data_IF_048350053727
#
_entry.id   IF_048350053727
#
_cell.length_a   1.000
_cell.length_b   1.000
_cell.length_c   1.000
_cell.angle_alpha   90.00
_cell.angle_beta   90.00
_cell.angle_gamma   90.00
#
_symmetry.space_group_name_H-M   'P 1'
#
loop_
_entity.id
_entity.type
_entity.pdbx_description
1 polymer ?
#
# COMPACT_ATOMS: atom_id res chain seq x y z
N UNK A 1 10.53 -29.32 12.60
CA UNK A 1 9.25 -28.77 11.74
C UNK A 1 9.80 -28.61 10.85
N UNK A 2 9.79 -29.29 9.55
CA UNK A 2 10.22 -28.64 8.26
C UNK A 2 9.28 -27.64 7.94
N UNK A 3 9.86 -26.48 7.22
CA UNK A 3 9.20 -25.08 6.69
C UNK A 3 8.63 -25.94 5.76
N UNK A 4 6.80 -25.37 6.13
CA UNK A 4 5.86 -25.58 4.80
C UNK A 4 6.16 -24.68 3.32
N UNK A 5 7.13 -25.35 2.58
CA UNK A 5 7.09 -24.44 1.09
C UNK A 5 5.82 -24.01 1.24
N UNK A 6 5.60 -22.48 0.38
CA UNK A 6 4.57 -21.72 0.06
C UNK A 6 4.62 -22.20 -1.56
N UNK A 7 3.69 -22.64 -2.20
CA UNK A 7 3.02 -22.62 -3.36
C UNK A 7 2.09 -21.52 -3.98
N UNK A 8 2.60 -20.57 -4.79
CA UNK A 8 1.72 -19.49 -4.96
C UNK A 8 0.85 -20.18 -6.90
N UNK A 9 -0.30 -21.19 -5.92
CA UNK A 9 -1.37 -21.59 -6.79
C UNK A 9 -2.30 -20.22 -7.25
N UNK A 10 -2.75 -19.11 -6.94
CA UNK A 10 -3.96 -18.04 -7.17
C UNK A 10 -3.13 -16.67 -7.76
N UNK A 11 -3.60 -15.69 -8.34
CA UNK A 11 -3.21 -14.66 -8.27
C UNK A 11 -3.12 -13.64 -7.20
N UNK A 12 -1.44 -13.04 -6.49
CA UNK A 12 -1.65 -12.60 -5.15
C UNK A 12 -1.55 -11.23 -5.51
N UNK A 13 -2.48 -10.81 -4.21
CA UNK A 13 -3.23 -9.23 -4.21
C UNK A 13 -2.80 -8.77 -3.17
N UNK A 14 -2.03 -7.70 -3.09
CA UNK A 14 -1.82 -6.57 -2.01
C UNK A 14 -2.98 -5.60 -1.57
N UNK A 15 -3.76 -5.93 -0.54
CA UNK A 15 -4.81 -5.08 -0.09
C UNK A 15 -4.79 -4.15 1.38
N UNK A 16 -5.77 -3.46 1.41
CA UNK A 16 -5.86 -2.58 2.46
C UNK A 16 -7.13 -2.06 3.37
N UNK A 17 -7.31 -2.29 4.57
CA UNK A 17 -8.66 -1.65 5.29
C UNK A 17 -8.09 -0.45 5.26
N UNK A 18 -8.89 0.64 5.03
CA UNK A 18 -8.41 2.44 5.19
C UNK A 18 -10.19 2.89 5.97
N UNK A 19 -9.70 4.02 6.69
CA UNK A 19 -10.34 4.88 6.97
C UNK A 19 -10.64 5.37 8.51
N UNK A 20 -11.81 6.05 8.51
CA UNK A 20 -11.60 6.61 10.01
C UNK A 20 -11.37 5.64 10.89
N UNK A 21 -10.51 6.01 12.26
CA UNK A 21 -10.68 5.28 13.43
C UNK A 21 -12.09 5.50 14.21
N UNK A 22 -12.70 3.91 14.79
CA UNK A 22 -14.42 3.80 15.53
C UNK A 22 -14.81 3.21 14.51
N UNK A 23 -14.46 3.60 12.67
CA UNK A 23 -15.28 2.82 11.38
C UNK A 23 -15.47 1.30 11.63
N UNK A 24 -14.46 0.72 12.05
CA UNK A 24 -14.80 -0.78 12.31
C UNK A 24 -13.95 -1.68 11.31
N UNK A 25 -12.68 -1.14 10.86
CA UNK A 25 -11.68 -1.66 10.07
C UNK A 25 -11.18 -3.06 10.86
N UNK A 26 -10.63 -2.99 11.64
CA UNK A 26 -10.40 -4.15 12.34
C UNK A 26 -11.05 -5.18 12.55
N UNK A 27 -12.10 -4.61 13.03
CA UNK A 27 -13.38 -5.58 13.75
C UNK A 27 -13.59 -6.67 11.54
N UNK A 28 -13.62 -5.70 10.67
CA UNK A 28 -14.04 -6.46 9.10
C UNK A 28 -13.13 -6.82 9.16
N UNK A 29 -11.84 -7.31 9.56
CA UNK A 29 -10.01 -7.38 8.96
C UNK A 29 -10.92 -9.06 9.32
N UNK A 30 -10.49 -8.72 10.94
CA UNK A 30 -10.96 -9.94 11.62
C UNK A 30 -12.49 -10.89 11.12
N UNK A 31 -13.26 -10.16 11.24
CA UNK A 31 -14.54 -11.24 10.48
C UNK A 31 -13.96 -11.72 9.14
N UNK A 32 -13.10 -11.17 8.12
CA UNK A 32 -12.47 -11.73 6.74
C UNK A 32 -11.91 -12.94 7.42
N UNK A 33 -10.87 -12.73 8.08
CA UNK A 33 -9.96 -13.77 8.44
C UNK A 33 -10.30 -14.80 9.43
N UNK A 34 -11.46 -14.64 10.23
CA UNK A 34 -12.44 -16.01 10.95
C UNK A 34 -13.24 -16.36 10.12
N UNK A 35 -13.54 -15.59 8.62
CA UNK A 35 -14.35 -16.60 7.85
C UNK A 35 -13.46 -17.65 6.77
N UNK A 36 -12.33 -17.06 6.44
CA UNK A 36 -11.48 -17.85 5.44
C UNK A 36 -10.68 -18.83 6.33
N UNK A 37 -10.48 -18.86 7.67
CA UNK A 37 -9.80 -19.79 8.56
C UNK A 37 -8.46 -19.76 8.70
N UNK A 38 -8.07 -17.64 9.03
CA UNK A 38 -6.82 -17.28 8.68
C UNK A 38 -6.44 -16.68 10.17
N UNK A 39 -5.38 -16.34 10.60
CA UNK A 39 -5.06 -16.03 11.58
C UNK A 39 -5.55 -14.21 11.28
N UNK A 40 -5.88 -14.19 12.75
CA UNK A 40 -6.26 -12.26 13.21
C UNK A 40 -5.46 -11.70 12.98
N UNK A 41 -5.14 -10.07 12.56
CA UNK A 41 -4.10 -9.16 12.67
C UNK A 41 -3.61 -9.48 14.35
N UNK A 42 -2.32 -9.74 14.47
CA UNK A 42 -2.08 -9.80 15.87
C UNK A 42 -1.28 -8.50 16.39
N UNK A 43 -1.57 -7.71 16.77
CA UNK A 43 -0.98 -6.83 17.71
C UNK A 43 -0.70 -5.44 16.94
N UNK A 44 -0.04 -4.11 17.53
CA UNK A 44 -0.03 -2.93 16.39
C UNK A 44 1.34 -3.25 15.62
N UNK A 45 2.18 -4.33 15.52
CA UNK A 45 3.05 -4.86 14.46
C UNK A 45 2.80 -5.29 13.25
N UNK A 46 1.51 -6.75 13.55
CA UNK A 46 1.25 -7.38 12.53
C UNK A 46 0.55 -6.82 11.61
N UNK A 47 0.94 -5.76 10.67
CA UNK A 47 -0.06 -5.36 9.81
C UNK A 47 -0.57 -5.57 8.90
N UNK A 48 -0.66 -7.00 8.83
CA UNK A 48 -1.16 -8.23 7.41
C UNK A 48 -0.87 -9.12 7.80
N UNK A 49 -2.86 -9.60 7.70
CA UNK A 49 -3.29 -10.99 7.12
C UNK A 49 -3.26 -11.78 5.78
N UNK A 50 -2.78 -13.15 5.93
CA UNK A 50 -2.95 -14.01 4.70
C UNK A 50 -4.03 -14.62 4.36
N UNK A 51 -4.58 -14.49 3.37
CA UNK A 51 -5.88 -15.12 3.16
C UNK A 51 -6.00 -16.03 2.08
N UNK A 52 -7.24 -16.44 1.45
CA UNK A 52 -7.65 -16.52 0.07
C UNK A 52 -9.20 -16.91 -0.33
N UNK A 53 -9.44 -16.61 -1.31
CA UNK A 53 -10.93 -16.92 -1.69
C UNK A 53 -11.04 -17.57 -3.03
N UNK A 54 -12.04 -18.42 -3.45
CA UNK A 54 -12.22 -19.34 -4.74
C UNK A 54 -11.61 -18.28 -5.61
N UNK A 55 -10.86 -17.60 -6.21
CA UNK A 55 -10.38 -17.10 -7.03
C UNK A 55 -9.02 -16.36 -6.98
N UNK A 56 -8.46 -15.79 -5.53
CA UNK A 56 -7.12 -14.74 -5.40
C UNK A 56 -6.50 -15.65 -3.86
N UNK A 57 -5.06 -15.23 -3.90
CA UNK A 57 -4.89 -14.95 -2.51
C UNK A 57 -4.37 -13.61 -2.26
N UNK A 58 -4.53 -13.52 -0.82
CA UNK A 58 -4.38 -12.22 -0.24
C UNK A 58 -3.45 -11.58 0.48
N UNK A 59 -2.83 -10.47 0.26
CA UNK A 59 -1.55 -10.22 1.92
C UNK A 59 -2.59 -8.76 2.23
N UNK A 60 -3.55 -8.70 3.17
CA UNK A 60 -4.60 -7.74 3.54
C UNK A 60 -3.99 -7.19 4.47
N UNK A 61 -3.36 -6.01 4.35
CA UNK A 61 -3.11 -4.88 5.76
C UNK A 61 -4.59 -4.16 6.40
N UNK A 62 -4.04 -4.50 7.62
CA UNK A 62 -5.20 -3.73 8.33
C UNK A 62 -4.50 -2.45 8.89
N UNK A 63 -4.87 -1.00 8.44
CA UNK A 63 -4.45 0.10 8.40
C UNK A 63 -5.00 0.91 9.89
N UNK A 64 -4.32 1.60 10.76
CA UNK A 64 -4.77 2.12 11.51
C UNK A 64 -5.36 3.52 10.90
N UNK A 65 -6.29 4.30 11.60
CA UNK A 65 -6.80 5.61 11.17
C UNK A 65 -5.69 6.28 11.21
N UNK A 66 -5.01 6.68 12.29
CA UNK A 66 -4.11 6.92 11.74
C UNK A 66 -2.56 7.27 11.43
N UNK A 67 -2.71 6.63 10.67
CA UNK A 67 -1.73 5.62 9.61
C UNK A 67 -1.12 6.69 8.29
N UNK A 68 0.27 7.47 8.92
CA UNK A 68 0.97 7.84 8.17
C UNK A 68 1.21 7.54 6.76
N UNK A 69 1.64 6.34 6.19
CA UNK A 69 2.16 5.82 5.46
C UNK A 69 1.32 3.92 5.31
N UNK A 70 1.33 4.30 3.98
CA UNK A 70 0.80 2.72 3.82
C UNK A 70 1.92 1.66 2.69
N UNK A 71 2.21 0.58 2.73
CA UNK A 71 2.67 -0.47 1.75
C UNK A 71 2.01 -0.12 0.54
N UNK A 72 2.73 -0.95 -0.56
CA UNK A 72 2.39 -0.72 -1.79
C UNK A 72 1.15 -1.66 -1.79
N UNK A 73 0.15 -1.46 -2.70
CA UNK A 73 -1.55 -1.84 -2.45
C UNK A 73 -1.51 -2.24 -3.83
N UNK A 74 -2.56 -2.75 -4.50
CA UNK A 74 -2.98 -3.49 -5.74
C UNK A 74 -4.34 -2.75 -6.02
N UNK A 75 -5.30 -2.54 -4.28
CA UNK A 75 -6.60 -2.36 -4.09
C UNK A 75 -6.65 -1.93 -2.69
N UNK A 76 -7.60 -1.25 -1.89
CA UNK A 76 -8.29 -0.80 -1.12
C UNK A 76 -9.27 -1.10 -0.74
N UNK A 77 -9.63 -1.62 0.92
CA UNK A 77 -11.35 -1.32 1.26
C UNK A 77 -10.94 -0.40 1.79
N UNK A 78 -12.15 0.55 1.46
CA UNK A 78 -12.46 2.10 2.36
C UNK A 78 -13.57 1.85 3.47
N UNK A 79 -13.18 1.78 4.94
CA UNK A 79 -14.27 1.19 5.69
C UNK A 79 -15.22 2.41 6.44
N UNK A 80 -16.30 2.81 6.54
CA UNK A 80 -16.91 3.95 6.84
C UNK A 80 -17.91 3.56 7.49
N UNK A 81 -18.52 3.86 8.64
CA UNK A 81 -20.18 3.37 9.73
C UNK A 81 -21.02 4.72 9.33
N UNK A 82 -21.66 3.79 8.40
CA UNK A 82 -23.21 4.26 7.83
C UNK A 82 -23.73 5.04 9.21
N UNK A 83 -23.86 4.75 10.66
CA UNK A 83 -24.27 5.91 11.53
C UNK A 83 -23.29 7.42 11.40
N UNK A 84 -22.40 7.56 11.25
CA UNK A 84 -21.08 8.69 11.27
C UNK A 84 -21.87 9.35 10.10
N UNK A 85 -20.64 10.59 9.75
CA UNK A 85 -20.74 11.07 8.55
C UNK A 85 -19.16 10.77 8.28
N UNK A 86 -18.66 11.29 6.62
CA UNK A 86 -17.62 11.25 6.77
C UNK A 86 -16.60 12.36 6.91
N UNK A 87 -15.55 11.78 7.92
CA UNK A 87 -14.93 12.62 8.61
C UNK A 87 -14.20 13.47 7.90
N UNK A 88 -13.08 14.68 7.89
CA UNK A 88 -12.52 15.13 6.78
C UNK A 88 -11.21 14.44 6.91
N UNK A 89 -10.25 13.74 7.52
CA UNK A 89 -9.28 13.08 7.71
C UNK A 89 -9.24 11.71 6.53
N UNK A 90 -10.74 11.32 6.50
CA UNK A 90 -11.13 10.28 5.37
C UNK A 90 -11.04 10.61 3.89
N UNK A 91 -10.31 11.98 3.54
CA UNK A 91 -9.28 12.47 2.39
C UNK A 91 -8.33 12.15 2.68
N UNK A 92 -7.92 12.10 3.41
CA UNK A 92 -6.07 11.40 3.88
C UNK A 92 -5.80 10.22 3.61
N UNK A 93 -6.68 9.43 3.43
CA UNK A 93 -6.68 8.09 3.35
C UNK A 93 -6.80 7.75 1.84
N UNK A 94 -7.61 8.50 1.26
CA UNK A 94 -7.55 8.55 -0.10
C UNK A 94 -6.48 8.87 -0.76
N UNK A 95 -5.52 9.70 -0.66
CA UNK A 95 -4.47 10.12 -1.28
C UNK A 95 -3.29 9.65 -0.81
N UNK A 96 -3.19 8.60 -0.10
CA UNK A 96 -2.33 7.74 0.70
C UNK A 96 -2.48 6.64 -0.24
N UNK A 97 -4.12 6.01 -0.48
CA UNK A 97 -3.91 5.14 -1.42
C UNK A 97 -3.75 5.04 -2.65
N UNK A 98 -3.69 6.20 -3.22
CA UNK A 98 -3.28 6.90 -4.65
C UNK A 98 -1.83 6.91 -4.23
N UNK A 99 -1.42 7.47 -3.73
CA UNK A 99 0.30 7.35 -3.54
C UNK A 99 1.27 5.77 -3.14
N UNK A 100 0.03 4.85 -2.92
CA UNK A 100 0.54 3.16 -2.28
C UNK A 100 0.14 2.72 -3.98
N UNK A 101 -0.24 3.33 -5.25
CA UNK A 101 -0.33 2.53 -6.09
C UNK A 101 -1.49 2.00 -6.73
N UNK A 102 -2.72 2.35 -5.21
CA UNK A 102 -4.14 1.73 -5.22
C UNK A 102 -5.10 2.74 -6.00
N UNK A 103 -5.29 2.26 -7.19
CA UNK A 103 -6.14 2.86 -8.18
C UNK A 103 -7.46 2.06 -8.06
N UNK A 104 -8.14 1.10 -7.80
CA UNK A 104 -9.34 0.18 -7.62
C UNK A 104 -9.47 0.40 -6.25
N UNK A 105 -11.18 0.22 -5.80
CA UNK A 105 -11.33 0.74 -4.47
C UNK A 105 -12.74 0.13 -4.11
N UNK A 106 -12.95 -0.40 -3.07
CA UNK A 106 -13.84 -0.87 -2.81
C UNK A 106 -14.81 -0.42 -1.23
N UNK A 107 -16.03 0.32 -0.90
CA UNK A 107 -16.37 0.50 0.11
C UNK A 107 -16.90 -0.05 0.58
N UNK A 108 -16.90 -0.47 2.12
CA UNK A 108 -17.67 -0.98 3.27
C UNK A 108 -18.09 -0.09 3.74
N UNK A 109 -20.04 0.07 3.94
CA UNK A 109 -20.84 0.85 4.91
C UNK A 109 -21.01 -0.13 5.96
N UNK A 110 -20.33 0.27 6.94
CA UNK A 110 -20.51 -1.30 8.50
C UNK A 110 -21.38 0.01 9.04
N UNK A 111 -22.13 -0.85 9.94
CA UNK A 111 -23.21 -0.58 11.10
C UNK A 111 -24.43 0.35 10.13
N UNK A 112 -24.77 -0.27 9.09
CA UNK A 112 -25.77 -0.07 8.39
C UNK A 112 -27.19 -0.34 9.10
N UNK A 113 -27.40 -1.55 10.05
CA UNK A 113 -28.11 -1.87 10.69
C UNK A 113 -28.84 -1.00 11.83
N UNK A 114 -27.70 0.02 12.61
CA UNK A 114 -28.19 0.51 13.32
C UNK A 114 -27.98 2.65 12.96
N UNK A 115 -28.41 2.70 11.75
CA UNK A 115 -28.18 3.76 11.14
C UNK A 115 -29.85 4.08 10.35
N UNK A 116 -30.18 3.07 10.03
CA UNK A 116 -31.86 2.98 9.36
C UNK A 116 -31.84 3.54 7.68
N UNK A 117 -32.48 3.23 6.93
CA UNK A 117 -32.16 3.16 5.62
C UNK A 117 -31.83 4.64 5.02
N UNK A 118 -32.54 5.82 5.72
CA UNK A 118 -32.20 7.20 4.95
C UNK A 118 -30.43 7.67 5.16
N UNK A 119 -30.31 7.14 6.90
CA UNK A 119 -29.24 7.52 6.58
C UNK A 119 -28.04 6.99 6.06
N UNK A 120 -28.06 5.54 5.85
CA UNK A 120 -27.41 4.74 5.21
C UNK A 120 -27.49 5.02 3.52
N UNK A 121 -28.43 6.14 2.57
CA UNK A 121 -28.01 6.86 1.26
C UNK A 121 -27.39 7.77 1.55
N UNK A 122 -27.74 8.47 2.38
CA UNK A 122 -26.75 9.87 2.72
C UNK A 122 -25.25 9.26 3.31
N UNK A 123 -24.95 8.41 3.45
CA UNK A 123 -23.40 7.90 3.98
C UNK A 123 -22.84 7.89 2.81
N UNK A 124 -23.61 7.22 2.17
CA UNK A 124 -23.12 6.49 0.80
C UNK A 124 -22.92 7.37 -0.50
N UNK A 125 -24.22 8.62 -0.60
CA UNK A 125 -23.89 10.38 -1.58
C UNK A 125 -22.59 10.49 -0.88
N UNK A 126 -22.32 10.62 0.72
CA UNK A 126 -21.05 11.32 0.88
C UNK A 126 -19.85 10.89 0.66
N UNK A 127 -19.86 9.74 0.48
CA UNK A 127 -18.44 8.77 0.46
C UNK A 127 -18.43 8.73 -1.31
N UNK A 128 -19.76 8.61 -1.98
CA UNK A 128 -19.25 8.69 -3.41
C UNK A 128 -18.94 10.28 -3.68
N UNK A 129 -19.53 11.48 -3.42
CA UNK A 129 -19.05 12.94 -3.22
C UNK A 129 -17.43 12.74 -3.29
N UNK A 130 -16.99 12.33 -1.84
CA UNK A 130 -15.68 12.33 -1.72
C UNK A 130 -14.67 11.55 -2.05
N UNK A 131 -15.08 10.31 -2.82
CA UNK A 131 -14.43 9.86 -3.97
C UNK A 131 -14.43 10.46 -5.10
N UNK A 132 -15.05 11.06 -5.90
CA UNK A 132 -15.04 11.87 -6.74
C UNK A 132 -14.32 13.07 -6.31
N UNK A 133 -14.25 13.95 -6.06
CA UNK A 133 -13.49 15.12 -5.29
C UNK A 133 -11.76 14.45 -5.18
N UNK A 134 -11.15 13.37 -5.08
CA UNK A 134 -9.99 12.84 -4.88
C UNK A 134 -9.82 11.93 -6.52
N UNK A 135 -10.44 11.85 -7.01
CA UNK A 135 -9.95 11.05 -8.95
C UNK A 135 -10.30 9.54 -8.78
N UNK A 136 -11.33 9.31 -7.81
CA UNK A 136 -12.05 7.67 -7.87
C UNK A 136 -13.01 7.79 -8.72
N UNK A 137 -13.27 6.72 -9.40
CA UNK A 137 -14.98 6.75 -9.97
C UNK A 137 -15.84 6.20 -9.46
N UNK A 138 -16.55 7.54 -8.61
CA UNK A 138 -17.49 7.57 -7.62
C UNK A 138 -19.10 6.17 -8.50
N UNK A 139 -18.78 6.09 -9.57
CA UNK A 139 -20.32 5.92 -10.23
C UNK A 139 -19.79 4.31 -10.31
N UNK A 140 -18.82 3.64 -10.29
CA UNK A 140 -18.04 2.27 -10.87
C UNK A 140 -17.40 1.63 -9.40
N UNK A 141 -17.15 2.40 -8.61
CA UNK A 141 -16.77 2.29 -7.08
C UNK A 141 -17.78 1.50 -6.75
N UNK A 142 -17.78 0.10 -6.07
CA UNK A 142 -18.60 -0.77 -5.48
C UNK A 142 -18.81 -0.13 -3.70
N UNK A 143 -20.35 0.24 -3.48
CA UNK A 143 -20.39 0.41 -2.07
C UNK A 143 -21.01 -0.40 -1.34
N UNK A 144 -21.16 -1.50 -0.97
CA UNK A 144 -21.03 -2.98 -0.37
C UNK A 144 -21.76 -2.66 1.43
N UNK A 145 -22.94 -2.54 1.74
CA UNK A 145 -23.07 -2.62 3.41
C UNK A 145 -22.72 -3.86 3.71
N UNK A 146 -21.94 -3.59 4.94
CA UNK A 146 -20.93 -4.58 5.39
C UNK A 146 -21.26 -4.71 6.72
N UNK A 147 -22.01 -5.93 7.55
CA UNK A 147 -22.31 -6.31 9.01
C UNK A 147 -21.27 -7.35 9.27
N UNK A 148 -19.93 -7.30 9.66
CA UNK A 148 -18.83 -8.05 10.27
C UNK A 148 -19.10 -9.76 10.96
N UNK A 149 -20.15 -9.47 11.61
CA UNK A 149 -21.16 -10.47 11.91
C UNK A 149 -21.96 -12.19 11.12
N UNK A 150 -22.39 -11.41 9.50
CA UNK A 150 -22.54 -11.97 8.90
C UNK A 150 -21.94 -12.63 8.09
N UNK A 151 -21.94 -13.96 7.74
CA UNK A 151 -21.42 -14.33 6.67
C UNK A 151 -21.16 -13.68 5.52
N UNK A 152 -22.71 -13.77 4.55
CA UNK A 152 -23.09 -13.65 3.73
C UNK A 152 -22.63 -12.40 3.27
N UNK A 153 -22.64 -11.23 4.25
CA UNK A 153 -22.22 -10.17 4.14
C UNK A 153 -21.16 -9.31 3.99
N UNK A 154 -20.33 -10.54 4.58
CA UNK A 154 -18.41 -10.53 4.29
C UNK A 154 -18.20 -10.77 3.33
N UNK A 155 -18.35 -11.78 2.91
CA UNK A 155 -18.62 -12.41 1.50
C UNK A 155 -19.28 -11.81 0.08
N UNK A 156 -19.89 -11.21 0.36
CA UNK A 156 -20.22 -10.00 -0.73
C UNK A 156 -18.99 -8.67 -1.07
N UNK A 157 -18.88 -8.78 0.60
CA UNK A 157 -17.51 -7.66 -0.10
C UNK A 157 -16.25 -8.32 -0.77
N UNK A 158 -15.39 -9.73 -0.05
CA UNK A 158 -14.78 -9.95 -1.16
C UNK A 158 -15.09 -10.51 -2.33
N UNK A 159 -16.40 -11.13 -2.87
CA UNK A 159 -16.76 -11.11 -3.99
C UNK A 159 -16.68 -9.96 -5.26
N UNK A 160 -16.95 -8.76 -4.39
CA UNK A 160 -17.00 -7.00 -4.84
C UNK A 160 -15.24 -6.93 -4.83
N UNK A 161 -14.46 -7.32 -3.61
CA UNK A 161 -13.13 -6.87 -4.49
C UNK A 161 -12.36 -8.08 -5.71
N UNK A 162 -12.91 -9.00 -5.26
CA UNK A 162 -12.84 -9.96 -6.45
C UNK A 162 -12.75 -9.30 -7.84
N UNK A 163 -13.76 -9.11 -7.85
CA UNK A 163 -14.53 -8.33 -9.19
C UNK A 163 -13.94 -7.27 -9.70
N UNK A 164 -13.85 -5.92 -8.68
CA UNK A 164 -13.29 -4.31 -8.57
C UNK A 164 -11.77 -4.40 -8.88
N UNK A 165 -10.85 -4.81 -7.87
CA UNK A 165 -9.86 -5.16 -7.95
C UNK A 165 -9.20 -6.00 -9.15
N UNK A 166 -8.46 -5.63 -10.06
CA UNK A 166 -7.77 -6.43 -11.33
C UNK A 166 -6.57 -7.06 -10.65
N UNK A 167 -6.38 -8.15 -11.31
CA UNK A 167 -5.00 -8.88 -11.23
C UNK A 167 -4.36 -8.23 -11.81
N UNK A 168 -3.04 -7.56 -10.43
CA UNK A 168 -1.63 -6.69 -11.09
C UNK A 168 -0.98 -7.59 -11.61
N UNK A 169 -0.25 -6.59 -12.99
CA UNK A 169 0.51 -7.58 -14.29
C UNK A 169 1.55 -7.17 -13.04
N UNK A 170 2.37 -8.38 -13.05
CA UNK A 170 3.73 -8.46 -12.28
C UNK A 170 4.92 -9.27 -13.20
N UNK A 171 5.88 -8.25 -13.15
CA UNK A 171 7.06 -7.97 -14.02
C UNK A 171 8.30 -9.08 -13.35
N UNK A 172 7.88 -10.81 -13.31
CA UNK A 172 8.62 -11.51 -12.82
C UNK A 172 10.21 -11.84 -13.34
N UNK A 173 10.34 -11.32 -14.64
CA UNK A 173 11.59 -11.39 -15.48
C UNK A 173 12.66 -10.17 -14.83
N UNK A 174 11.71 -9.22 -14.47
CA UNK A 174 12.78 -7.65 -14.92
C UNK A 174 13.59 -7.56 -13.57
N UNK A 175 14.55 -7.30 -13.29
CA UNK A 175 15.48 -6.92 -12.02
C UNK A 175 14.87 -6.68 -10.66
N UNK A 176 14.87 -7.64 -9.68
CA UNK A 176 13.97 -7.33 -8.59
C UNK A 176 14.27 -6.14 -8.07
N UNK A 177 13.46 -5.48 -7.39
CA UNK A 177 13.18 -4.35 -6.62
C UNK A 177 12.23 -4.92 -5.73
N UNK A 178 12.79 -4.34 -4.34
CA UNK A 178 12.25 -4.64 -3.07
C UNK A 178 12.11 -3.07 -2.17
N UNK A 179 10.81 -2.45 -1.59
CA UNK A 179 10.79 -1.84 -0.80
C UNK A 179 10.52 -2.10 0.35
N UNK A 180 11.74 -1.30 1.07
CA UNK A 180 11.99 -1.71 2.74
C UNK A 180 10.93 -0.87 3.24
N UNK A 181 10.10 -1.42 4.21
CA UNK A 181 9.35 -1.13 5.22
C UNK A 181 9.64 -0.84 6.42
N UNK A 182 10.33 -2.13 6.91
CA UNK A 182 10.91 -1.78 8.00
C UNK A 182 12.29 -2.68 8.25
N UNK A 183 12.63 -2.15 9.08
CA UNK A 183 14.08 -2.88 9.21
C UNK A 183 14.96 -3.41 10.64
N UNK A 184 14.79 -5.06 10.70
CA UNK A 184 15.69 -4.59 12.41
C UNK A 184 17.17 -6.05 11.98
N UNK A 185 18.18 -5.87 12.43
CA UNK A 185 19.01 -7.11 12.65
C UNK A 185 19.14 -7.40 11.62
N UNK A 186 19.43 -6.99 10.33
CA UNK A 186 20.09 -7.28 9.20
C UNK A 186 18.82 -7.98 8.68
N UNK A 187 17.84 -8.03 9.12
CA UNK A 187 16.72 -8.30 8.43
C UNK A 187 15.65 -7.40 7.94
N UNK A 188 14.82 -7.53 6.61
CA UNK A 188 14.09 -6.21 6.19
C UNK A 188 12.93 -6.71 5.83
N UNK A 189 11.67 -5.90 5.74
CA UNK A 189 10.78 -6.74 5.64
C UNK A 189 10.12 -5.70 4.45
N UNK A 190 9.37 -5.71 3.04
CA UNK A 190 8.75 -4.88 2.12
C UNK A 190 8.03 -5.67 1.31
N UNK A 191 7.44 -5.02 -0.08
CA UNK A 191 6.95 -5.93 -0.68
C UNK A 191 7.92 -6.05 -2.16
N UNK A 192 8.06 -6.82 -2.84
CA UNK A 192 8.54 -7.52 -3.71
C UNK A 192 8.15 -6.49 -4.90
N UNK A 193 8.32 -5.08 -5.06
CA UNK A 193 7.94 -4.80 -6.52
C UNK A 193 7.51 -5.06 -7.97
N UNK A 194 9.07 -5.80 -8.02
CA UNK A 194 9.65 -6.18 -9.22
C UNK A 194 10.21 -7.77 -9.49
N UNK A 195 10.95 -8.20 -10.54
CA UNK A 195 11.34 -9.49 -10.35
C UNK A 195 11.13 -10.77 -9.56
N UNK A 196 12.36 -11.26 -9.31
CA UNK A 196 12.22 -12.45 -8.61
C UNK A 196 13.48 -12.77 -7.59
N UNK A 197 13.34 -12.52 -6.17
CA UNK A 197 14.29 -12.59 -5.06
C UNK A 197 14.66 -14.20 -4.45
N UNK A 198 15.28 -14.35 -4.57
CA UNK A 198 16.08 -15.46 -4.23
C UNK A 198 17.64 -15.73 -2.60
N UNK A 199 17.22 -16.80 -1.82
CA UNK A 199 18.54 -16.67 -0.96
C UNK A 199 20.02 -17.11 -2.31
N UNK A 200 20.47 -16.55 -1.70
CA UNK A 200 22.12 -16.38 -2.53
C UNK A 200 22.16 -15.01 -3.27
N UNK A 201 21.15 -14.37 -3.82
CA UNK A 201 20.71 -13.27 -4.67
C UNK A 201 21.78 -12.01 -3.94
N UNK A 202 22.94 -11.39 -4.80
CA UNK A 202 23.34 -10.34 -4.21
C UNK A 202 22.30 -8.94 -4.63
N UNK A 203 22.51 -8.34 -3.50
CA UNK A 203 21.20 -7.24 -3.53
C UNK A 203 22.22 -5.63 -3.01
N UNK A 204 22.19 -4.70 -3.84
CA UNK A 204 22.92 -3.22 -3.60
C UNK A 204 21.59 -2.79 -2.62
N UNK A 205 22.03 -1.88 -1.59
CA UNK A 205 21.68 -1.43 -0.59
C UNK A 205 21.36 0.65 -0.85
N UNK A 206 20.28 0.90 -1.63
CA UNK A 206 20.03 2.52 -1.63
C UNK A 206 19.73 2.78 0.03
N UNK A 207 20.37 4.11 0.15
CA UNK A 207 21.60 4.85 -0.88
C UNK A 207 22.25 4.80 -0.58
N UNK A 208 22.56 3.73 0.25
CA UNK A 208 24.47 3.94 0.40
C UNK A 208 25.62 3.15 -0.45
N UNK A 209 25.00 2.38 -1.65
CA UNK A 209 25.32 1.57 -2.90
C UNK A 209 26.34 0.81 -2.14
N UNK A 210 26.27 0.29 -0.91
CA UNK A 210 26.85 -1.10 -0.18
C UNK A 210 25.63 -2.18 -0.71
N UNK A 211 26.93 -3.66 -0.78
CA UNK A 211 26.01 -4.70 -1.24
C UNK A 211 25.82 -5.44 -0.09
N UNK A 212 24.52 -6.70 0.22
CA UNK A 212 24.73 -7.42 1.09
C UNK A 212 24.50 -8.80 -0.13
N UNK A 213 24.50 -10.03 0.73
CA UNK A 213 23.58 -11.25 0.15
C UNK A 213 22.14 -11.73 0.40
N UNK A 214 21.73 -12.24 0.04
CA UNK A 214 20.21 -12.39 0.77
C UNK A 214 20.35 -13.70 1.38
N UNK A 215 20.65 -14.30 2.71
CA UNK A 215 20.70 -15.56 2.69
C UNK A 215 19.46 -16.46 3.02
N UNK A 216 18.06 -15.30 3.35
CA UNK A 216 17.20 -16.34 3.82
C UNK A 216 16.00 -15.16 2.93
N UNK A 217 14.47 -15.98 2.57
CA UNK A 217 13.35 -14.79 2.19
C UNK A 217 12.44 -15.66 2.58
N UNK A 218 11.32 -15.15 3.28
CA UNK A 218 10.35 -15.46 4.28
C UNK A 218 8.64 -14.85 3.74
N UNK A 219 7.67 -15.55 3.51
CA UNK A 219 6.16 -15.19 3.37
C UNK A 219 5.47 -15.26 4.72
N UNK A 220 5.05 -13.97 5.64
CA UNK A 220 4.24 -14.62 7.00
C UNK A 220 5.08 -15.53 7.73
N UNK A 221 6.13 -15.97 7.91
CA UNK A 221 6.28 -16.71 8.32
C UNK A 221 6.91 -18.21 7.90
N UNK A 222 6.62 -18.37 6.61
CA UNK A 222 6.97 -19.80 5.99
C UNK A 222 8.15 -19.14 4.64
N UNK A 223 9.06 -19.85 4.78
CA UNK A 223 10.67 -19.79 4.06
C UNK A 223 9.66 -20.53 2.54
N UNK A 224 11.01 -19.26 1.65
CA UNK A 224 10.52 -19.45 0.10
C UNK A 224 11.74 -19.90 -0.59
N UNK A 225 11.31 -20.56 -1.24
CA UNK A 225 12.48 -20.94 -2.48
C UNK A 225 13.15 -19.75 -3.35
N UNK A 226 12.05 -19.14 -3.76
CA UNK A 226 12.04 -17.54 -4.66
C UNK A 226 10.99 -16.70 -4.18
N UNK A 227 10.93 -15.41 -3.62
CA UNK A 227 9.69 -14.61 -3.88
C UNK A 227 10.04 -14.29 -5.53
N UNK A 228 8.52 -13.39 -5.75
CA UNK A 228 8.25 -12.66 -6.63
C UNK A 228 7.79 -11.33 -6.78
N UNK A 229 7.37 -11.00 -7.93
CA UNK A 229 6.85 -9.18 -7.73
C UNK A 229 5.36 -9.56 -6.65
N UNK A 230 5.04 -8.75 -6.55
CA UNK A 230 3.84 -8.53 -5.23
C UNK A 230 3.93 -9.37 -3.73
N UNK A 231 4.68 -10.17 -3.77
CA UNK A 231 4.80 -10.28 -2.55
C UNK A 231 5.33 -10.05 -1.24
N UNK A 232 4.28 -9.83 -0.19
CA UNK A 232 5.12 -9.60 1.07
C UNK A 232 6.55 -10.36 1.94
N UNK A 233 7.43 -9.67 1.69
CA UNK A 233 8.70 -10.56 1.52
C UNK A 233 9.73 -10.45 2.75
N UNK A 234 9.92 -10.89 4.08
CA UNK A 234 10.95 -10.95 4.79
C UNK A 234 12.33 -11.71 4.27
N UNK A 235 13.36 -10.71 3.59
CA UNK A 235 14.53 -10.49 3.30
C UNK A 235 15.54 -10.76 4.83
N UNK A 236 16.31 -11.74 5.09
CA UNK A 236 17.40 -11.89 5.75
C UNK A 236 18.74 -11.75 4.80
N UNK A 237 19.56 -10.58 5.43
CA UNK A 237 20.86 -10.36 4.40
C UNK A 237 22.08 -11.15 5.37
N UNK A 238 22.95 -11.45 4.61
CA UNK A 238 24.50 -11.64 5.37
C UNK A 238 25.49 -10.30 5.13
N UNK A 239 26.25 -10.67 6.35
CA UNK A 239 27.13 -9.15 6.66
C UNK A 239 27.16 -7.91 7.05
N UNK A 240 27.88 -6.69 7.25
CA UNK A 240 28.23 -5.51 8.14
C UNK A 240 26.79 -4.86 7.26
N UNK A 241 27.54 -4.95 6.12
CA UNK A 241 26.79 -4.34 5.09
C UNK A 241 24.97 -3.95 5.64
N UNK A 242 24.56 -4.92 5.93
CA UNK A 242 22.91 -4.87 6.67
C UNK A 242 22.54 -3.49 7.44
N UNK A 243 23.49 -3.62 8.59
CA UNK A 243 23.34 -2.22 9.57
C UNK A 243 23.05 -1.25 8.76
N UNK A 244 22.21 -0.70 9.58
CA UNK A 244 21.72 0.89 9.38
C UNK A 244 20.26 1.01 8.25
N UNK A 245 20.02 -0.21 7.38
CA UNK A 245 18.95 -0.44 7.09
C UNK A 245 18.08 -0.01 7.23
N UNK A 246 16.75 1.21 6.81
CA UNK A 246 15.97 1.58 7.45
C UNK A 246 14.15 1.50 6.03
N UNK A 247 13.25 2.21 6.75
CA UNK A 247 12.01 1.99 5.96
C UNK A 247 13.08 3.25 5.04
N UNK A 248 12.31 3.30 3.68
CA UNK A 248 12.49 4.09 2.77
C UNK A 248 13.75 4.00 1.90
N UNK A 249 14.40 2.68 2.35
CA UNK A 249 15.75 2.03 1.58
C UNK A 249 15.15 0.86 0.42
N UNK A 250 16.10 0.61 -0.06
CA UNK A 250 15.28 -0.50 -1.46
C UNK A 250 16.83 -0.85 -1.32
N UNK A 251 16.35 -2.60 -1.80
CA UNK A 251 17.15 -3.66 -2.26
C UNK A 251 16.50 -4.31 -3.26
N UNK A 252 18.00 -4.14 -4.61
CA UNK A 252 17.73 -4.21 -5.55
C UNK A 252 19.16 -4.49 -6.71
N UNK A 253 18.76 -5.49 -7.87
CA UNK A 253 19.90 -5.79 -8.74
C UNK A 253 20.92 -4.89 -8.61
N UNK A 254 22.31 -5.03 -8.38
CA UNK A 254 23.66 -4.21 -8.44
C UNK A 254 23.45 -3.57 -9.45
N UNK A 255 23.40 -2.08 -9.57
CA UNK A 255 23.67 -1.41 -10.89
C UNK A 255 22.07 -1.46 -11.74
N UNK A 256 20.98 -1.70 -11.21
CA UNK A 256 19.51 -2.28 -11.94
C UNK A 256 18.84 -0.53 -11.56
N UNK A 257 19.10 0.15 -10.14
CA UNK A 257 18.28 1.57 -9.71
C UNK A 257 18.87 2.57 -10.32
N UNK A 258 18.70 3.84 -10.82
CA UNK A 258 19.10 4.88 -10.90
C UNK A 258 18.34 5.88 -9.68
N UNK A 259 19.70 6.43 -9.43
CA UNK A 259 19.26 7.41 -7.69
C UNK A 259 19.07 8.83 -8.61
N UNK A 260 17.96 9.60 -8.46
CA UNK A 260 17.65 10.72 -8.50
C UNK A 260 17.72 12.03 -7.20
N UNK A 261 17.42 13.34 -8.02
CA UNK A 261 17.64 14.36 -6.57
C UNK A 261 16.33 14.76 -7.29
N UNK A 262 16.19 14.67 -8.18
CA UNK A 262 14.64 15.60 -8.55
C UNK A 262 14.27 14.48 -9.95
N UNK A 263 12.87 15.33 -10.78
CA UNK A 263 12.13 14.75 -11.45
C UNK A 263 11.01 15.33 -12.13
N UNK A 264 10.77 15.40 -12.58
CA UNK A 264 9.35 15.95 -13.79
C UNK A 264 8.02 14.87 -12.74
N UNK A 265 6.96 15.55 -12.65
CA UNK A 265 5.86 14.93 -12.56
C UNK A 265 4.26 15.75 -13.15
N UNK A 266 3.28 14.53 -13.06
CA UNK A 266 2.28 15.23 -13.10
C UNK A 266 1.49 15.38 -11.76
N UNK A 267 1.15 16.15 -10.97
CA UNK A 267 0.46 16.50 -9.57
C UNK A 267 -0.67 16.91 -9.63
N UNK A 268 -1.98 16.40 -8.57
CA UNK A 268 -3.23 17.04 -8.45
C UNK A 268 -2.78 17.44 -7.11
N UNK A 269 -2.96 18.94 -6.83
CA UNK A 269 -2.70 19.55 -5.59
C UNK A 269 -4.10 20.83 -5.72
N UNK A 270 -5.15 20.13 -4.64
CA UNK A 270 -6.01 20.97 -4.11
C UNK A 270 -6.51 22.52 -4.16
N UNK A 271 -4.73 22.34 -3.35
CA UNK A 271 -4.57 24.17 -3.23
C UNK A 271 -2.94 24.16 -3.34
N UNK A 272 -2.11 25.62 -3.54
CA UNK A 272 -0.76 25.27 -3.34
C UNK A 272 -0.40 25.20 -1.92
N UNK A 273 0.51 24.62 -1.84
CA UNK A 273 1.36 24.19 -0.63
C UNK A 273 2.12 25.03 0.19
N UNK A 274 1.89 25.46 1.23
CA UNK A 274 2.41 26.84 1.96
C UNK A 274 3.50 25.92 3.19
N UNK A 275 4.71 26.55 3.44
CA UNK A 275 5.62 25.84 4.07
C UNK A 275 6.66 24.65 3.43
N UNK A 276 7.25 24.40 4.82
CA UNK A 276 8.39 23.13 4.24
C UNK A 276 7.45 21.56 3.69
N UNK A 277 7.93 20.96 3.05
CA UNK A 277 7.22 19.98 2.13
C UNK A 277 7.94 18.92 2.39
N UNK A 278 7.35 17.71 2.36
CA UNK A 278 7.81 16.25 2.83
C UNK A 278 7.31 15.17 1.23
N UNK A 279 8.33 14.67 0.32
CA UNK A 279 7.89 13.91 -0.78
C UNK A 279 8.07 12.48 -0.10
N UNK A 280 6.90 11.48 -0.31
CA UNK A 280 6.91 10.23 0.10
C UNK A 280 6.77 9.61 -1.41
N UNK A 281 7.79 8.90 -1.74
CA UNK A 281 8.12 7.85 -2.42
C UNK A 281 8.36 6.66 -2.03
N UNK A 282 6.96 5.76 -2.41
CA UNK A 282 7.15 4.32 -1.76
C UNK A 282 7.39 4.83 -0.72
N UNK A 283 8.28 3.61 0.19
CA UNK A 283 8.33 3.84 2.12
C UNK A 283 9.08 5.30 2.20
N UNK A 284 9.81 5.68 1.39
CA UNK A 284 10.77 6.69 1.89
C UNK A 284 10.00 8.20 1.86
N UNK A 285 10.34 8.99 3.02
CA UNK A 285 9.72 10.53 3.35
C UNK A 285 11.00 11.52 3.28
N UNK A 286 11.11 11.79 2.65
CA UNK A 286 12.63 13.23 2.19
C UNK A 286 11.68 14.29 2.28
N UNK A 287 12.15 15.63 2.61
CA UNK A 287 12.04 17.02 2.25
C UNK A 287 12.25 16.98 1.24
N UNK A 288 11.66 18.29 0.89
CA UNK A 288 11.76 18.42 -0.78
C UNK A 288 10.77 20.08 -1.55
N UNK A 289 11.21 20.22 -2.42
CA UNK A 289 10.34 21.35 -2.93
C UNK A 289 9.40 20.73 -4.11
N UNK A 290 8.57 21.31 -4.67
CA UNK A 290 7.43 21.18 -5.71
C UNK A 290 7.71 22.63 -6.10
N UNK A 291 7.90 22.97 -7.82
CA UNK A 291 7.88 24.15 -8.26
C UNK A 291 6.78 23.58 -9.61
N UNK A 292 5.83 24.71 -9.67
CA UNK A 292 4.27 24.58 -10.46
C UNK A 292 5.20 24.64 -11.85
N UNK A 293 4.46 23.60 -12.80
CA UNK A 293 4.86 24.08 -14.38
C UNK A 293 3.50 24.45 -14.64
N UNK A 294 3.46 24.24 -16.02
CA UNK A 294 2.29 24.25 -16.80
C UNK A 294 1.14 23.52 -16.78
N UNK A 295 -0.50 23.36 -16.93
CA UNK A 295 -1.34 22.11 -17.01
C UNK A 295 -1.12 20.99 -15.46
N UNK A 296 -0.99 21.61 -14.63
CA UNK A 296 -0.45 20.82 -13.35
C UNK A 296 0.43 19.77 -13.60
N UNK A 297 1.77 20.17 -14.28
CA UNK A 297 3.01 19.58 -14.04
C UNK A 297 3.61 20.53 -12.93
N UNK A 298 4.99 19.21 -12.16
CA UNK A 298 5.53 20.31 -11.58
C UNK A 298 6.91 19.48 -11.80
N UNK A 299 8.13 20.63 -11.35
CA UNK A 299 9.57 20.29 -11.25
C UNK A 299 9.51 19.70 -9.89
N UNK A 300 10.34 18.78 -9.16
CA UNK A 300 10.19 18.13 -7.73
C UNK A 300 11.32 17.88 -7.34
N UNK A 301 12.29 18.52 -6.28
CA UNK A 301 13.49 18.66 -5.96
C UNK A 301 13.78 17.77 -4.41
N UNK A 302 14.19 16.81 -4.65
CA UNK A 302 14.20 15.97 -3.33
C UNK A 302 15.57 16.31 -2.62
N UNK A 303 15.43 16.42 -1.11
CA UNK A 303 16.46 16.63 -0.23
C UNK A 303 17.66 15.37 0.24
N UNK A 304 17.32 14.45 -0.74
CA UNK A 304 18.03 13.37 -0.93
C UNK A 304 17.78 12.39 -2.02
N UNK A 305 19.22 11.84 -2.63
CA UNK A 305 18.65 11.01 -4.07
C UNK A 305 17.79 9.99 -3.20
N UNK A 306 17.23 9.57 -4.11
CA UNK A 306 16.13 8.46 -3.93
C UNK A 306 16.02 7.37 -5.54
N UNK A 307 15.75 6.11 -5.31
CA UNK A 307 15.52 5.35 -6.53
C UNK A 307 14.06 5.93 -7.03
N UNK A 308 14.20 6.89 -8.02
CA UNK A 308 13.30 7.31 -9.26
C UNK A 308 12.76 6.66 -10.28
N UNK A 309 11.33 6.21 -10.64
CA UNK A 309 11.33 6.02 -12.10
C UNK A 309 10.01 6.48 -12.95
N UNK A 310 9.86 6.27 -13.91
CA UNK A 310 8.73 6.97 -14.37
C UNK A 310 7.32 6.21 -14.54
N UNK A 311 6.21 7.15 -14.32
CA UNK A 311 5.25 6.20 -14.16
C UNK A 311 5.02 6.26 -12.29
N UNK A 312 6.10 6.23 -11.02
CA UNK A 312 5.89 5.82 -9.96
C UNK A 312 4.74 7.16 -9.31
N UNK A 313 3.91 6.69 -8.75
CA UNK A 313 3.06 7.59 -7.46
C UNK A 313 3.56 8.01 -6.61
N UNK A 314 3.57 9.12 -5.89
CA UNK A 314 4.20 10.11 -4.87
C UNK A 314 2.64 10.54 -4.13
N UNK A 315 3.41 10.84 -2.72
CA UNK A 315 2.34 11.95 -1.79
C UNK A 315 3.11 13.16 -1.75
N UNK A 316 2.25 14.16 -1.88
CA UNK A 316 2.77 15.49 -1.29
C UNK A 316 2.42 15.79 0.12
N UNK A 317 3.25 16.18 1.16
CA UNK A 317 2.93 16.76 2.30
C UNK A 317 3.55 17.38 3.12
N UNK A 318 2.53 18.11 3.89
CA UNK A 318 2.56 19.50 4.42
C UNK A 318 2.88 19.08 5.82
N UNK A 319 2.85 20.15 7.00
CA UNK A 319 3.20 19.99 8.35
C UNK A 319 1.94 19.00 8.91
N UNK A 320 0.31 19.99 8.57
CA UNK A 320 -0.83 19.25 8.73
C UNK A 320 -1.23 17.60 7.97
N UNK A 321 -0.69 17.09 6.75
CA UNK A 321 -0.95 15.82 6.22
C UNK A 321 -0.70 15.71 5.07
N UNK A 322 -1.36 14.72 4.46
CA UNK A 322 -0.95 14.63 2.73
C UNK A 322 -1.99 15.54 2.46
N UNK A 323 -1.05 16.66 1.33
CA UNK A 323 -1.79 18.00 0.61
C UNK A 323 -2.18 17.55 -0.97
N UNK A 324 -1.59 16.17 -1.02
CA UNK A 324 -2.23 16.12 -2.30
C UNK A 324 -0.87 14.82 -2.92
N UNK A 325 -0.91 14.48 -4.49
CA UNK A 325 -0.39 13.14 -4.88
C UNK A 325 0.05 13.44 -6.54
N UNK A 326 1.07 12.53 -7.04
CA UNK A 326 1.61 12.98 -8.02
C UNK A 326 2.16 11.23 -9.02
N UNK A 327 2.21 11.74 -10.17
CA UNK A 327 2.78 10.69 -11.11
C UNK A 327 4.33 11.25 -11.40
N UNK A 328 5.48 10.30 -11.54
CA UNK A 328 6.51 11.01 -11.98
C UNK A 328 6.23 10.40 -13.71
N UNK A 329 6.95 11.36 -14.53
CA UNK A 329 6.60 11.54 -15.95
C UNK A 329 8.28 11.80 -16.18
N UNK A 330 9.41 12.19 -15.72
CA UNK A 330 10.50 11.76 -16.53
C UNK A 330 11.43 12.09 -15.16
N UNK A 331 12.72 11.77 -15.54
CA UNK A 331 13.46 11.34 -14.62
C UNK A 331 15.12 11.87 -15.47
N UNK A 332 15.76 12.80 -14.86
CA UNK A 332 16.94 12.78 -15.16
C UNK A 332 18.14 11.83 -16.05
#
# INVERSE_FOLDING_TARGET
MKPQAYVRTKPHLNIATLGPAGHGKTTLTAAVARLLGAAPPAGPAALRTEYETGTRHYAHADVPGAARQLPALDGAVLVVAATGGVPPGTAEHLLLAHAAGARHLVVALTRADEAGPGRVRTAEQDVRRLLAAHGFDAVRTPVVQVSPHAVASVQALLDAVDTCVPTPVRYTQAPFLLAVEDAADGTVTGVLERGTLRPGDRAALTPSGRTATVTAVRTFGKTLEAAQAGDVVTATLGGPAAAGLRRGDVLAVPGSIVLARGFTARVHLPAPPRGPLRLQLRTAMVPGTLTPGDAGTATVALGRPLPVEEGMAFAVRGEAGVLGHGTVTSVP
#
